data_IF_144597009077
#
_entry.id   IF_144597009077
#
_cell.length_a   1.000
_cell.length_b   1.000
_cell.length_c   1.000
_cell.angle_alpha   90.00
_cell.angle_beta   90.00
_cell.angle_gamma   90.00
#
_symmetry.space_group_name_H-M   'P 1'
#
loop_
_entity.id
_entity.type
_entity.pdbx_description
1 polymer ?
#
# COMPACT_ATOMS: atom_id res chain seq x y z
N UNK A 1 -7.49 5.62 -29.26
CA UNK A 1 -8.79 4.35 -28.31
C UNK A 1 -8.01 5.12 -26.64
N UNK A 2 -8.97 6.03 -26.29
CA UNK A 2 -8.79 6.39 -25.26
C UNK A 2 -9.22 5.76 -23.73
N UNK A 3 -8.46 5.46 -22.89
CA UNK A 3 -8.58 4.62 -21.58
C UNK A 3 -9.05 5.20 -20.78
N UNK A 4 -9.89 5.91 -20.45
CA UNK A 4 -10.56 6.29 -18.88
C UNK A 4 -10.71 5.82 -17.94
N UNK A 5 -9.38 5.84 -17.26
CA UNK A 5 -9.07 5.49 -15.72
C UNK A 5 -9.73 5.75 -15.08
N UNK A 6 -11.34 5.47 -14.95
CA UNK A 6 -12.04 6.42 -13.91
C UNK A 6 -11.62 6.52 -12.19
N UNK A 7 -11.16 7.33 -11.70
CA UNK A 7 -10.83 7.39 -10.44
C UNK A 7 -11.92 7.27 -9.43
N UNK A 8 -11.61 5.94 -8.87
CA UNK A 8 -12.72 5.89 -7.88
C UNK A 8 -12.29 6.96 -6.40
N UNK A 9 -13.66 7.91 -6.32
CA UNK A 9 -13.60 8.29 -5.40
C UNK A 9 -13.32 8.13 -3.53
N UNK A 10 -12.17 8.43 -2.99
CA UNK A 10 -12.17 7.67 -1.58
C UNK A 10 -13.40 8.38 -1.06
N UNK A 11 -13.92 7.26 -0.30
CA UNK A 11 -14.87 8.31 0.51
C UNK A 11 -14.35 8.68 1.72
N UNK A 12 -14.31 10.13 1.51
CA UNK A 12 -14.10 11.12 2.61
C UNK A 12 -14.84 10.46 4.07
N UNK A 13 -14.11 10.18 5.30
CA UNK A 13 -13.97 9.89 5.95
C UNK A 13 -14.98 10.82 7.23
N UNK A 14 -15.99 11.02 7.44
CA UNK A 14 -17.18 11.75 8.15
C UNK A 14 -16.76 11.70 10.02
N UNK A 15 -16.25 12.59 10.41
CA UNK A 15 -15.82 12.47 11.54
C UNK A 15 -16.94 11.88 13.11
N UNK A 16 -16.76 10.88 13.08
CA UNK A 16 -17.84 9.79 14.12
C UNK A 16 -18.13 8.42 13.56
N UNK A 17 -17.78 8.24 12.53
CA UNK A 17 -17.75 6.57 11.71
C UNK A 17 -16.64 5.41 12.25
N UNK A 18 -16.98 4.22 12.48
CA UNK A 18 -15.70 3.44 12.40
C UNK A 18 -14.85 3.79 11.30
N UNK A 19 -13.82 3.50 11.18
CA UNK A 19 -12.36 3.24 10.28
C UNK A 19 -13.26 2.52 8.91
N UNK A 20 -12.66 3.25 8.31
CA UNK A 20 -13.13 2.84 6.50
C UNK A 20 -12.63 1.10 6.23
N UNK A 21 -13.27 0.28 6.46
CA UNK A 21 -12.93 -1.45 6.28
C UNK A 21 -12.18 -1.19 4.43
N UNK A 22 -10.96 -1.37 4.62
CA UNK A 22 -10.25 -1.69 3.41
C UNK A 22 -10.36 -2.85 2.65
N UNK A 23 -10.85 -3.04 1.73
CA UNK A 23 -10.85 -4.63 0.98
C UNK A 23 -9.80 -5.25 -0.44
N UNK A 24 -9.09 -5.12 -0.16
CA UNK A 24 -7.79 -5.42 -1.03
C UNK A 24 -7.99 -5.99 -2.63
N UNK A 25 -8.78 -6.57 -2.60
CA UNK A 25 -9.12 -7.39 -3.71
C UNK A 25 -10.60 -6.80 -4.61
N UNK A 26 -11.17 -6.06 -4.01
CA UNK A 26 -12.59 -4.88 -4.25
C UNK A 26 -11.99 -4.44 -6.12
N UNK A 27 -12.19 -5.05 -6.85
CA UNK A 27 -11.56 -4.77 -8.31
C UNK A 27 -10.84 -5.52 -9.23
N UNK A 28 -10.07 -6.28 -8.36
CA UNK A 28 -9.33 -7.22 -8.65
C UNK A 28 -10.25 -9.14 -9.21
N UNK A 29 -11.16 -9.29 -7.96
CA UNK A 29 -11.78 -10.38 -7.71
C UNK A 29 -12.83 -10.41 -8.97
N UNK A 30 -13.25 -11.45 -9.97
CA UNK A 30 -14.44 -11.05 -10.57
C UNK A 30 -14.87 -12.33 -10.07
N UNK A 31 -16.30 -12.37 -10.16
CA UNK A 31 -17.31 -13.39 -10.15
C UNK A 31 -17.55 -14.37 -11.30
N UNK A 32 -17.40 -15.94 -11.24
CA UNK A 32 -16.82 -16.77 -12.11
C UNK A 32 -18.60 -16.69 -12.71
N UNK A 33 -19.66 -16.73 -12.57
CA UNK A 33 -20.86 -16.97 -13.12
C UNK A 33 -20.38 -15.51 -13.93
N UNK A 34 -20.90 -14.70 -13.80
CA UNK A 34 -20.91 -13.58 -14.63
C UNK A 34 -20.01 -12.73 -15.25
N UNK A 35 -18.70 -13.06 -14.64
CA UNK A 35 -17.04 -11.74 -15.31
C UNK A 35 -17.39 -10.81 -14.89
N UNK A 36 -18.41 -10.18 -13.43
CA UNK A 36 -17.92 -8.93 -13.12
C UNK A 36 -17.57 -8.89 -12.28
N UNK A 37 -16.75 -7.57 -11.80
CA UNK A 37 -15.84 -7.39 -10.62
C UNK A 37 -16.86 -7.66 -9.34
N UNK A 38 -16.21 -7.87 -8.16
CA UNK A 38 -16.69 -8.30 -6.69
C UNK A 38 -16.44 -7.09 -5.85
N UNK A 39 -17.50 -6.56 -5.48
CA UNK A 39 -17.12 -5.34 -4.38
C UNK A 39 -17.45 -6.02 -2.98
N UNK A 40 -16.18 -5.32 -1.71
CA UNK A 40 -16.29 -5.40 -0.68
C UNK A 40 -17.48 -4.98 0.07
N UNK A 41 -18.39 -5.70 0.94
CA UNK A 41 -19.54 -4.95 1.67
C UNK A 41 -19.14 -5.52 3.18
N UNK A 42 -19.52 -5.12 4.34
CA UNK A 42 -19.50 -5.44 5.47
C UNK A 42 -20.94 -5.79 6.14
N UNK A 43 -21.04 -6.93 6.37
CA UNK A 43 -22.90 -6.99 7.28
C UNK A 43 -22.27 -7.67 8.47
N UNK A 44 -23.15 -6.44 9.57
CA UNK A 44 -22.25 -6.77 10.76
C UNK A 44 -21.37 -6.38 10.77
N UNK A 45 -20.27 -7.17 11.94
CA UNK A 45 -19.08 -7.12 12.40
C UNK A 45 -18.08 -8.44 11.11
N UNK A 46 -18.85 -8.82 10.07
CA UNK A 46 -18.42 -9.79 9.24
C UNK A 46 -17.69 -8.78 7.94
N UNK A 47 -16.85 -9.28 7.05
CA UNK A 47 -16.72 -8.35 5.85
C UNK A 47 -16.95 -9.43 4.67
N UNK A 48 -17.24 -9.59 3.58
CA UNK A 48 -17.64 -10.29 2.64
C UNK A 48 -17.49 -9.63 1.24
N UNK A 49 -17.31 -10.44 0.00
CA UNK A 49 -17.25 -9.81 -1.39
C UNK A 49 -18.44 -10.31 -1.92
N UNK A 50 -19.10 -9.69 -2.83
CA UNK A 50 -20.57 -9.76 -3.12
C UNK A 50 -20.34 -9.43 -4.73
N UNK A 51 -21.13 -10.23 -5.91
CA UNK A 51 -21.38 -9.39 -6.87
C UNK A 51 -21.75 -8.16 -7.19
N UNK A 52 -21.57 -7.42 -8.11
CA UNK A 52 -22.08 -6.09 -8.12
C UNK A 52 -23.71 -6.07 -8.48
N UNK A 53 -23.75 -6.85 -9.52
CA UNK A 53 -25.29 -7.50 -9.83
C UNK A 53 -26.16 -7.68 -9.04
N UNK A 54 -25.92 -8.55 -7.66
CA UNK A 54 -26.76 -9.02 -6.59
C UNK A 54 -26.53 -7.43 -5.62
N UNK A 55 -25.35 -7.08 -5.89
CA UNK A 55 -25.53 -5.65 -4.71
C UNK A 55 -26.72 -4.39 -5.27
N UNK A 56 -26.66 -4.24 -6.84
CA UNK A 56 -27.83 -3.70 -7.42
C UNK A 56 -28.69 -3.91 -7.99
N UNK A 57 -28.72 -5.02 -7.52
CA UNK A 57 -30.50 -5.69 -8.14
C UNK A 57 -30.61 -6.28 -9.56
N UNK A 58 -29.18 -5.57 -10.03
CA UNK A 58 -29.43 -5.71 -11.71
C UNK A 58 -29.15 -6.98 -12.59
N UNK A 59 -29.07 -7.87 -12.18
CA UNK A 59 -29.22 -9.41 -12.71
C UNK A 59 -29.09 -10.66 -11.71
N UNK A 60 -29.38 -11.54 -12.67
CA UNK A 60 -29.58 -13.05 -11.53
C UNK A 60 -28.37 -13.69 -11.12
N UNK A 61 -27.84 -13.27 -11.03
CA UNK A 61 -26.17 -14.04 -10.78
C UNK A 61 -26.35 -15.22 -9.23
N UNK A 62 -26.02 -16.02 -9.84
CA UNK A 62 -26.42 -17.10 -8.62
C UNK A 62 -25.23 -17.08 -7.77
N UNK A 63 -23.53 -16.49 -7.92
CA UNK A 63 -22.63 -16.85 -7.15
C UNK A 63 -22.89 -16.10 -5.63
N UNK A 64 -22.73 -17.49 -4.85
CA UNK A 64 -22.63 -17.09 -3.23
C UNK A 64 -21.56 -15.82 -2.73
N UNK A 65 -22.02 -15.52 -1.91
CA UNK A 65 -21.39 -14.30 -1.24
C UNK A 65 -20.07 -14.65 -0.35
N UNK A 66 -18.60 -14.27 -0.85
CA UNK A 66 -17.42 -15.18 -0.47
C UNK A 66 -17.49 -14.15 1.08
N UNK A 67 -16.48 -15.47 1.80
CA UNK A 67 -16.09 -14.38 3.11
C UNK A 67 -14.71 -13.65 2.85
N UNK A 68 -14.07 -12.56 2.61
CA UNK A 68 -13.18 -11.63 2.70
C UNK A 68 -11.64 -12.02 2.64
N UNK A 69 -11.88 -12.38 4.32
CA UNK A 69 -11.16 -13.10 5.29
C UNK A 69 -10.66 -14.00 4.13
N UNK A 70 -11.16 -15.22 4.09
CA UNK A 70 -10.90 -16.40 3.30
C UNK A 70 -10.33 -16.52 2.12
N UNK A 71 -10.87 -15.23 1.13
CA UNK A 71 -10.54 -14.97 -0.13
C UNK A 71 -9.21 -14.30 0.13
N UNK A 72 -8.97 -13.26 0.86
CA UNK A 72 -7.76 -12.95 1.00
C UNK A 72 -6.48 -13.80 1.64
N UNK A 73 -6.98 -14.82 2.06
CA UNK A 73 -5.80 -15.13 2.33
C UNK A 73 -5.72 -16.41 1.76
N UNK A 74 -6.35 -16.76 0.57
CA UNK A 74 -6.13 -17.41 -0.30
C UNK A 74 -5.13 -17.05 -1.30
N UNK A 75 -5.14 -15.74 -1.53
CA UNK A 75 -4.44 -14.96 -2.40
C UNK A 75 -3.31 -14.98 -1.80
N UNK A 76 -2.92 -14.20 -0.53
CA UNK A 76 -1.71 -14.37 -0.13
C UNK A 76 -0.96 -15.91 0.57
N UNK A 77 -1.69 -16.58 0.30
CA UNK A 77 -1.29 -18.28 0.42
C UNK A 77 -0.85 -18.39 -1.25
N UNK A 78 -1.28 -18.09 -1.77
CA UNK A 78 -1.02 -17.92 -3.44
C UNK A 78 0.49 -17.22 -4.20
N UNK A 79 0.72 -16.12 -3.50
CA UNK A 79 1.42 -15.18 -3.81
C UNK A 79 2.65 -16.04 -3.06
N UNK A 80 2.85 -16.37 -1.72
CA UNK A 80 3.98 -16.78 -0.92
C UNK A 80 4.25 -17.75 -1.45
N UNK A 81 3.36 -18.87 -1.84
CA UNK A 81 4.14 -20.16 -2.80
C UNK A 81 4.45 -19.50 -4.14
N UNK A 82 4.40 -18.55 -4.78
CA UNK A 82 5.32 -18.56 -5.88
C UNK A 82 6.91 -18.11 -5.70
N UNK A 83 7.58 -19.35 -6.20
CA UNK A 83 9.12 -19.05 -6.15
C UNK A 83 9.59 -18.26 -7.02
N UNK A 84 10.03 -17.31 -6.91
CA UNK A 84 10.80 -16.82 -7.86
C UNK A 84 12.30 -17.19 -8.32
N UNK A 85 12.36 -17.73 -9.85
CA UNK A 85 14.02 -17.84 -10.21
C UNK A 85 14.75 -16.97 -9.10
N UNK A 86 16.13 -17.56 -9.22
CA UNK A 86 17.26 -17.24 -8.82
C UNK A 86 17.56 -15.17 -9.51
N UNK A 87 17.38 -15.89 -10.74
CA UNK A 87 17.54 -14.48 -11.63
C UNK A 87 16.55 -13.51 -12.01
N UNK A 88 15.71 -13.36 -10.84
CA UNK A 88 14.28 -13.09 -11.50
C UNK A 88 14.51 -11.66 -11.46
N UNK A 89 15.95 -10.81 -10.78
CA UNK A 89 15.97 -9.68 -10.27
C UNK A 89 17.02 -8.82 -11.89
N UNK A 90 17.74 -9.92 -12.07
CA UNK A 90 18.25 -9.30 -13.62
C UNK A 90 17.56 -9.40 -14.66
N UNK A 91 16.81 -10.64 -15.05
CA UNK A 91 15.41 -10.32 -15.76
C UNK A 91 14.58 -9.78 -15.60
N UNK A 92 14.32 -8.98 -14.71
CA UNK A 92 13.16 -7.54 -14.83
C UNK A 92 13.86 -6.42 -14.85
N UNK A 93 15.88 -6.25 -14.82
CA UNK A 93 16.16 -5.17 -15.23
C UNK A 93 16.54 -4.90 -16.53
N UNK A 94 16.76 -5.99 -17.46
CA UNK A 94 17.12 -6.63 -18.27
C UNK A 94 16.02 -6.22 -19.68
N UNK A 95 14.82 -6.74 -18.62
CA UNK A 95 13.43 -6.35 -19.87
C UNK A 95 12.77 -4.93 -19.56
N UNK A 96 12.68 -4.19 -18.55
CA UNK A 96 12.12 -3.28 -17.81
C UNK A 96 12.73 -2.27 -18.11
N UNK A 97 13.73 -2.33 -18.10
CA UNK A 97 14.75 -0.75 -17.84
C UNK A 97 15.73 -0.56 -18.98
N UNK A 98 15.75 0.71 -18.99
CA UNK A 98 16.91 1.17 -20.37
C UNK A 98 18.51 0.93 -19.67
N UNK A 99 19.24 1.10 -20.74
CA UNK A 99 20.75 0.74 -19.97
C UNK A 99 20.76 1.92 -18.38
N UNK A 100 20.66 2.92 -19.27
CA UNK A 100 21.00 4.54 -18.60
C UNK A 100 20.18 4.65 -17.42
N UNK A 101 18.70 3.98 -17.31
CA UNK A 101 17.97 3.43 -16.16
C UNK A 101 18.49 2.83 -14.94
N UNK A 102 18.93 1.62 -15.65
CA UNK A 102 19.94 0.93 -14.81
C UNK A 102 21.21 1.29 -14.09
N UNK A 103 21.95 2.33 -15.09
CA UNK A 103 23.06 3.09 -13.86
C UNK A 103 23.09 3.90 -13.34
N UNK A 104 21.55 4.55 -13.63
CA UNK A 104 20.86 6.06 -12.64
C UNK A 104 20.48 5.10 -11.42
N UNK A 105 20.20 4.21 -11.11
CA UNK A 105 19.10 3.01 -10.03
C UNK A 105 20.50 2.54 -9.37
N UNK A 106 22.29 2.24 -10.12
CA UNK A 106 22.70 1.49 -9.24
C UNK A 106 23.90 2.76 -8.98
N UNK A 107 23.88 3.59 -9.70
CA UNK A 107 24.64 5.20 -8.51
C UNK A 107 23.58 5.18 -7.64
N UNK A 108 22.51 5.54 -7.65
CA UNK A 108 21.65 5.97 -6.43
C UNK A 108 21.57 4.79 -4.98
N UNK A 109 21.94 3.71 -5.84
CA UNK A 109 21.69 2.56 -4.45
C UNK A 109 23.37 2.92 -3.90
N UNK A 110 24.39 3.07 -4.60
CA UNK A 110 25.63 3.45 -4.24
C UNK A 110 25.73 4.68 -3.62
N UNK A 111 25.04 5.72 -3.40
CA UNK A 111 25.11 7.17 -2.92
C UNK A 111 24.56 6.74 -1.45
N UNK A 112 23.09 5.77 -1.50
CA UNK A 112 22.32 5.48 -0.64
C UNK A 112 23.34 4.55 0.81
N UNK A 113 23.82 3.42 0.38
CA UNK A 113 24.99 2.89 0.41
C UNK A 113 25.79 3.63 1.46
N UNK A 114 26.78 4.10 0.27
CA UNK A 114 27.82 5.41 1.16
C UNK A 114 26.97 6.07 2.25
N UNK A 115 26.02 7.08 2.64
CA UNK A 115 25.58 7.61 2.85
C UNK A 115 25.04 6.45 4.76
N UNK A 116 24.74 5.46 4.74
CA UNK A 116 24.23 4.38 5.71
C UNK A 116 26.03 4.54 6.40
N UNK A 117 26.87 3.62 5.54
CA UNK A 117 28.34 3.76 5.77
C UNK A 117 28.63 4.81 6.62
N UNK A 118 28.97 6.05 6.47
CA UNK A 118 29.28 7.00 7.03
C UNK A 118 28.09 7.46 8.09
N UNK A 119 27.12 7.32 8.15
CA UNK A 119 26.11 7.54 9.44
C UNK A 119 26.75 6.13 10.29
N UNK A 120 26.86 5.20 10.31
CA UNK A 120 27.09 3.93 10.48
C UNK A 120 28.45 4.42 11.43
N UNK A 121 29.78 4.87 10.37
CA UNK A 121 31.19 5.03 11.06
C UNK A 121 30.84 6.21 12.16
N UNK A 122 30.15 7.16 12.05
CA UNK A 122 30.00 8.50 12.74
C UNK A 122 29.21 7.67 13.93
N UNK A 123 28.51 7.10 14.26
CA UNK A 123 27.64 6.18 15.40
C UNK A 123 28.80 5.45 16.10
N UNK A 124 29.39 4.54 15.99
CA UNK A 124 30.76 4.21 16.50
C UNK A 124 31.54 5.17 16.67
N UNK A 125 32.30 6.33 16.09
CA UNK A 125 33.08 7.15 16.74
C UNK A 125 32.54 8.08 17.65
N UNK A 126 31.24 7.92 18.07
CA UNK A 126 30.31 8.28 19.27
C UNK A 126 29.63 9.92 18.69
N UNK A 127 30.38 10.53 17.61
CA UNK A 127 29.85 11.72 16.98
C UNK A 127 28.16 12.00 17.15
N UNK A 128 27.45 11.06 16.80
CA UNK A 128 26.06 11.06 16.70
C UNK A 128 25.59 9.99 17.47
N UNK A 129 23.95 10.50 17.80
CA UNK A 129 23.48 9.82 18.73
C UNK A 129 22.70 8.69 18.71
N UNK A 130 22.26 7.25 19.29
CA UNK A 130 21.55 6.25 18.60
C UNK A 130 20.55 6.32 17.98
N UNK A 131 19.28 7.88 18.62
CA UNK A 131 18.32 7.97 17.86
C UNK A 131 18.75 9.21 16.94
N UNK A 132 19.82 9.51 16.88
CA UNK A 132 20.28 10.10 14.92
C UNK A 132 20.25 9.41 13.98
N UNK A 133 21.20 8.20 14.69
CA UNK A 133 21.64 6.86 13.58
C UNK A 133 19.81 6.35 13.32
N UNK A 134 19.27 5.80 13.97
CA UNK A 134 18.24 5.45 13.48
C UNK A 134 16.71 6.10 12.65
N UNK A 135 17.38 7.35 12.69
CA UNK A 135 16.57 8.46 11.84
C UNK A 135 17.22 8.20 10.55
N UNK A 136 18.13 8.27 10.54
CA UNK A 136 19.14 8.28 9.11
C UNK A 136 18.65 6.90 8.11
N UNK A 137 18.71 5.91 9.20
CA UNK A 137 18.14 4.35 8.67
C UNK A 137 17.32 4.39 8.38
N UNK A 138 16.04 5.06 9.25
CA UNK A 138 14.63 4.95 8.67
C UNK A 138 14.36 5.86 7.82
N UNK A 139 15.13 7.28 7.06
CA UNK A 139 15.07 7.94 6.09
C UNK A 139 15.64 7.01 5.03
N UNK A 140 16.57 6.66 4.94
CA UNK A 140 17.10 5.04 4.50
C UNK A 140 16.46 4.06 3.48
N UNK A 141 16.00 3.65 4.38
CA UNK A 141 14.75 2.74 4.03
C UNK A 141 13.47 3.18 3.44
N UNK A 142 12.92 4.52 3.64
CA UNK A 142 11.70 4.93 3.26
C UNK A 142 12.52 5.87 2.20
N UNK A 143 13.72 6.14 1.31
CA UNK A 143 14.00 6.76 -0.03
C UNK A 143 13.87 4.79 -0.51
N UNK A 144 14.14 4.30 -0.12
CA UNK A 144 14.42 2.71 -1.08
C UNK A 144 13.32 2.45 -1.05
N UNK A 145 12.33 2.45 -0.45
CA UNK A 145 10.87 2.13 -0.83
C UNK A 145 9.99 3.10 -1.73
N UNK A 146 10.71 4.30 -1.29
CA UNK A 146 9.54 5.60 -2.59
C UNK A 146 10.57 4.62 -3.52
N UNK A 147 11.55 5.19 -3.89
CA UNK A 147 12.41 4.42 -5.59
C UNK A 147 11.65 3.24 -5.83
N UNK A 148 11.41 1.80 -4.83
CA UNK A 148 11.00 0.77 -5.70
C UNK A 148 9.74 0.84 -6.34
N UNK A 149 8.95 2.01 -6.41
CA UNK A 149 7.46 2.23 -6.09
C UNK A 149 6.40 1.17 -5.34
N UNK A 150 7.08 0.35 -4.40
CA UNK A 150 6.56 -0.33 -3.42
C UNK A 150 5.76 0.35 -2.36
N UNK A 151 5.41 2.10 -2.66
CA UNK A 151 4.07 2.43 -1.89
C UNK A 151 2.95 2.44 -2.46
N UNK A 152 2.16 1.89 -1.83
CA UNK A 152 0.88 1.26 -2.45
C UNK A 152 0.39 2.94 -1.81
N UNK A 153 -0.38 3.89 -2.94
CA UNK A 153 -0.97 5.27 -2.85
C UNK A 153 -1.65 5.90 -1.64
N UNK A 154 -2.47 4.52 -0.81
CA UNK A 154 -3.23 3.85 -0.41
C UNK A 154 -2.46 4.00 1.34
N UNK A 155 -1.29 3.96 1.64
CA UNK A 155 -0.86 4.27 2.93
C UNK A 155 -0.39 5.54 3.35
N UNK A 156 0.18 6.48 2.23
CA UNK A 156 0.09 8.18 1.94
C UNK A 156 -0.86 8.60 2.59
N UNK A 157 -1.84 8.45 2.35
CA UNK A 157 -3.89 8.83 2.65
C UNK A 157 -3.83 8.80 4.30
N UNK A 158 -2.99 7.60 4.39
CA UNK A 158 -3.02 7.36 6.06
C UNK A 158 -2.16 8.35 7.01
N UNK A 159 -1.02 7.98 6.62
CA UNK A 159 0.01 8.49 7.35
C UNK A 159 -0.33 10.19 7.48
N UNK A 160 -1.16 10.55 6.31
CA UNK A 160 -1.50 12.31 6.29
C UNK A 160 -2.41 12.74 7.28
N UNK A 161 -3.35 11.73 7.48
CA UNK A 161 -4.27 11.71 8.44
C UNK A 161 -3.83 11.62 9.65
N UNK A 162 -3.15 10.75 9.87
CA UNK A 162 -2.56 10.68 11.48
C UNK A 162 -1.80 11.87 11.50
N UNK A 163 -0.63 12.36 10.90
CA UNK A 163 -0.05 13.03 10.82
C UNK A 163 -1.00 14.96 11.30
N UNK A 164 -1.94 15.30 10.41
CA UNK A 164 -2.83 16.02 10.61
C UNK A 164 -3.65 16.33 11.70
N UNK A 165 -3.74 15.40 12.61
CA UNK A 165 -3.95 15.48 14.49
C UNK A 165 -3.26 15.59 15.35
N UNK A 166 -1.93 15.41 14.94
CA UNK A 166 -0.94 15.99 16.16
C UNK A 166 -0.84 17.13 16.56
N UNK A 167 -1.45 18.10 15.32
CA UNK A 167 -0.95 19.52 15.56
C UNK A 167 -2.21 20.73 15.83
N UNK A 168 -3.88 19.59 16.48
CA UNK A 168 -5.18 20.26 17.27
C UNK A 168 -5.09 19.84 17.87
N UNK A 169 -3.97 20.73 19.13
CA UNK A 169 -4.16 20.28 20.82
C UNK A 169 -3.97 21.18 21.26
N UNK A 170 -4.18 22.74 21.51
CA UNK A 170 -4.46 23.76 22.14
C UNK A 170 -5.08 24.94 21.50
N UNK A 171 -6.27 24.89 22.35
CA UNK A 171 -7.01 26.22 22.93
C UNK A 171 -7.97 26.00 23.55
N UNK A 172 -7.75 26.66 24.18
CA UNK A 172 -8.63 26.72 26.05
C UNK A 172 -9.88 27.20 25.77
N UNK A 173 -10.57 26.41 26.80
CA UNK A 173 -12.54 27.16 27.13
C UNK A 173 -12.39 27.85 28.18
N UNK A 174 -12.93 28.98 28.26
CA UNK A 174 -14.59 28.98 28.77
C UNK A 174 -14.43 29.55 29.74
N UNK A 175 -14.46 31.04 29.69
CA UNK A 175 -14.91 31.85 31.48
C UNK A 175 -15.80 32.94 30.66
N UNK A 176 -17.18 32.91 30.45
CA UNK A 176 -17.94 33.74 30.77
C UNK A 176 -19.51 33.18 30.69
#
# INVERSE_FOLDING_TARGET
MHSIIRALPVCATRAGHPRPHMYPLSGLILCDTCSRNMRGITSGSRRYYRDVTHVNHAGNCTQKTVRADVAEQQVVDLICSVKLPPDWREWVMNNHFTPQERATLAESELALQARLDRATELYLDGAISKKKYQAEKWHAVRRQVDRAGLRPAALDAIDATLSQRGRRGSNPRSSA
#
